data_IF_561724581119
#
_entry.id   IF_561724581119
#
_cell.length_a   1.000
_cell.length_b   1.000
_cell.length_c   1.000
_cell.angle_alpha   90.00
_cell.angle_beta   90.00
_cell.angle_gamma   90.00
#
_symmetry.space_group_name_H-M   'P 1'
#
loop_
_entity.id
_entity.type
_entity.pdbx_description
1 polymer ?
#
# COMPACT_ATOMS: atom_id res chain seq x y z
N UNK A 1 2.34 3.24 -53.97
CA UNK A 1 2.53 2.09 -52.65
C UNK A 1 1.70 3.29 -51.15
N UNK A 2 0.84 3.24 -50.85
CA UNK A 2 0.52 4.19 -50.12
C UNK A 2 0.45 3.52 -48.45
N UNK A 3 1.23 3.76 -48.07
CA UNK A 3 1.51 3.41 -46.29
C UNK A 3 0.60 4.35 -45.20
N UNK A 4 -0.41 3.37 -45.11
CA UNK A 4 -1.40 3.82 -43.65
C UNK A 4 -0.76 3.48 -42.40
N UNK A 5 -0.56 5.15 -42.24
CA UNK A 5 0.28 5.00 -40.78
C UNK A 5 -0.94 4.70 -39.36
N UNK A 6 -0.65 3.66 -38.98
CA UNK A 6 -2.39 3.57 -38.00
C UNK A 6 -1.70 4.28 -36.47
N UNK A 7 -2.16 5.59 -36.10
CA UNK A 7 -2.05 6.24 -34.99
C UNK A 7 -3.06 6.32 -34.05
N UNK A 8 -2.40 4.88 -33.47
CA UNK A 8 -3.88 4.20 -31.90
C UNK A 8 -3.03 5.32 -31.29
N UNK A 9 -3.86 6.49 -30.87
CA UNK A 9 -4.26 7.27 -29.99
C UNK A 9 -3.72 6.31 -27.90
N UNK A 10 -3.06 6.85 -27.51
CA UNK A 10 -3.08 6.78 -26.06
C UNK A 10 -3.31 7.87 -25.15
N UNK A 11 -4.80 7.29 -24.64
CA UNK A 11 -5.66 8.44 -24.30
C UNK A 11 -5.66 7.85 -23.26
N UNK A 12 -5.03 6.54 -22.78
CA UNK A 12 -4.95 6.08 -21.34
C UNK A 12 -3.62 7.27 -20.21
N UNK A 13 -2.67 8.16 -21.12
CA UNK A 13 -1.85 8.74 -20.54
C UNK A 13 -2.47 9.90 -19.28
N UNK A 14 -3.66 10.79 -19.78
CA UNK A 14 -3.63 11.73 -19.09
C UNK A 14 -4.78 11.76 -18.13
N UNK A 15 -4.94 10.29 -17.69
CA UNK A 15 -5.67 9.73 -16.56
C UNK A 15 -4.49 9.52 -15.24
N UNK A 16 -3.50 8.75 -15.82
CA UNK A 16 -2.83 8.28 -14.52
C UNK A 16 -2.06 9.71 -13.98
N UNK A 17 -1.74 10.91 -14.90
CA UNK A 17 -1.37 12.00 -14.23
C UNK A 17 -1.46 12.54 -13.08
N UNK A 18 -2.91 12.28 -13.60
CA UNK A 18 -4.07 13.48 -12.29
C UNK A 18 -4.01 11.98 -11.12
N UNK A 19 -4.11 11.10 -11.23
CA UNK A 19 -3.85 10.03 -9.89
C UNK A 19 -2.40 9.75 -9.16
N UNK A 20 -1.05 9.76 -9.77
CA UNK A 20 -0.04 9.63 -9.44
C UNK A 20 0.13 10.72 -8.29
N UNK A 21 1.58 10.74 -7.06
CA UNK A 21 1.36 11.04 -6.38
C UNK A 21 1.12 10.66 -5.04
N UNK A 22 1.64 11.87 -3.55
CA UNK A 22 1.65 10.85 -2.35
C UNK A 22 -0.11 11.78 -2.01
N UNK A 23 -0.51 10.84 -0.87
CA UNK A 23 -2.23 10.99 -0.47
C UNK A 23 -2.00 10.49 0.91
N UNK A 24 -2.17 11.30 2.07
CA UNK A 24 -2.40 11.52 3.39
C UNK A 24 -3.79 11.35 3.70
N UNK A 25 -3.82 10.94 5.32
CA UNK A 25 -5.05 11.20 5.68
C UNK A 25 -4.87 11.93 7.31
N UNK A 26 -5.77 12.00 7.75
CA UNK A 26 -5.79 12.87 9.06
C UNK A 26 -5.55 11.20 10.85
N UNK A 27 -5.28 9.93 10.01
CA UNK A 27 -5.19 8.92 11.22
C UNK A 27 -4.00 8.52 11.21
N UNK A 28 -2.95 9.04 10.40
CA UNK A 28 -1.52 8.18 10.35
C UNK A 28 -1.02 7.35 8.80
N UNK A 29 -2.61 7.48 7.95
CA UNK A 29 -2.28 6.47 6.74
C UNK A 29 -1.62 7.62 5.63
N UNK A 30 -0.56 6.84 4.96
CA UNK A 30 -0.70 7.36 3.66
C UNK A 30 -0.09 6.67 2.39
N UNK A 31 0.04 6.92 1.01
CA UNK A 31 -0.42 5.95 -0.19
C UNK A 31 0.27 7.33 -0.71
N UNK A 32 1.46 6.38 -1.39
CA UNK A 32 2.33 6.39 -2.71
C UNK A 32 1.70 5.78 -3.56
N UNK A 33 1.27 6.40 -5.08
CA UNK A 33 1.06 6.10 -6.00
C UNK A 33 2.17 6.75 -7.42
N UNK A 34 2.26 5.40 -7.90
CA UNK A 34 3.37 5.35 -8.63
C UNK A 34 2.77 5.28 -10.13
N UNK A 35 3.63 6.21 -11.45
CA UNK A 35 3.14 6.27 -12.53
C UNK A 35 4.01 4.99 -13.38
N UNK A 36 4.13 3.73 -12.60
CA UNK A 36 5.37 2.52 -12.79
C UNK A 36 3.92 1.83 -12.59
N UNK A 37 2.57 1.92 -12.03
CA UNK A 37 1.66 0.97 -11.54
C UNK A 37 1.54 0.49 -10.40
N UNK A 38 2.82 0.58 -9.42
CA UNK A 38 3.37 0.45 -8.38
C UNK A 38 2.39 1.11 -6.98
N UNK A 39 2.50 0.90 -6.08
CA UNK A 39 2.38 1.56 -4.96
C UNK A 39 2.94 1.40 -3.73
N UNK A 40 3.02 2.28 -2.75
CA UNK A 40 3.74 1.98 -1.02
C UNK A 40 2.43 2.40 -0.55
N UNK A 41 2.03 1.66 0.74
CA UNK A 41 1.02 1.97 1.41
C UNK A 41 1.58 2.01 2.74
N UNK A 42 1.31 3.19 3.78
CA UNK A 42 2.08 3.18 5.12
C UNK A 42 1.24 3.71 6.31
N UNK A 43 1.17 3.45 7.68
CA UNK A 43 0.24 3.74 8.51
C UNK A 43 1.27 3.75 9.98
N UNK A 44 1.01 4.67 10.39
CA UNK A 44 1.84 5.10 11.86
C UNK A 44 1.04 5.74 12.83
N UNK A 45 0.77 5.26 13.82
CA UNK A 45 0.47 5.59 14.99
C UNK A 45 1.28 5.28 16.05
N UNK A 46 1.34 6.68 16.45
CA UNK A 46 2.59 6.16 18.39
C UNK A 46 4.01 5.82 18.23
N UNK A 47 4.26 4.16 18.35
CA UNK A 47 5.42 3.57 18.60
C UNK A 47 4.77 2.46 17.24
N UNK A 48 3.52 2.50 17.03
CA UNK A 48 2.80 1.65 15.96
C UNK A 48 3.11 1.83 14.67
N UNK A 49 3.57 0.98 13.62
CA UNK A 49 3.98 1.24 12.13
C UNK A 49 3.39 -0.27 11.31
N UNK A 50 2.92 0.22 10.44
CA UNK A 50 2.44 -0.93 8.94
C UNK A 50 3.19 -0.32 7.63
N UNK A 51 3.01 -1.32 7.16
CA UNK A 51 3.68 -1.14 5.47
C UNK A 51 2.83 -1.97 4.85
N UNK A 52 2.55 -1.32 3.39
CA UNK A 52 2.27 -2.65 2.48
C UNK A 52 2.91 -2.37 0.85
N UNK A 53 3.24 -3.12 0.17
CA UNK A 53 3.24 -2.20 -1.21
C UNK A 53 2.62 -3.04 -2.64
N UNK A 54 2.64 -3.21 -3.58
CA UNK A 54 2.33 -4.11 -4.52
C UNK A 54 1.58 -3.35 -5.52
N UNK A 55 1.12 -3.27 -6.63
CA UNK A 55 0.51 -2.81 -7.77
C UNK A 55 -1.06 -2.13 -8.04
N UNK A 56 -1.49 -1.48 -8.71
CA UNK A 56 -2.42 -0.59 -8.34
C UNK A 56 -3.18 -0.72 -9.71
N UNK A 57 -4.34 -0.64 -10.63
CA UNK A 57 -5.13 -0.51 -11.57
C UNK A 57 -6.16 1.00 -11.16
N UNK A 58 -6.53 0.58 -12.90
CA UNK A 58 -7.70 2.27 -12.25
C UNK A 58 -9.10 1.87 -13.08
N UNK A 59 -10.20 1.75 -12.39
CA UNK A 59 -11.32 1.38 -13.62
C UNK A 59 -12.44 2.67 -13.51
N UNK A 60 -12.99 3.07 -13.95
CA UNK A 60 -14.10 4.19 -14.48
C UNK A 60 -13.31 5.38 -13.16
N UNK A 61 -13.67 5.33 -11.94
CA UNK A 61 -13.42 6.29 -11.02
C UNK A 61 -12.58 5.90 -10.05
N UNK A 62 -12.32 4.20 -9.51
CA UNK A 62 -12.00 3.38 -8.66
C UNK A 62 -10.80 3.20 -8.63
N UNK A 63 -9.99 3.64 -8.31
CA UNK A 63 -8.43 2.54 -7.88
C UNK A 63 -8.62 1.48 -7.06
N UNK A 64 -7.89 0.66 -7.23
CA UNK A 64 -7.55 -1.18 -6.63
C UNK A 64 -6.50 -1.25 -6.46
N UNK A 65 -6.37 -1.35 -5.57
CA UNK A 65 -4.88 -2.30 -4.90
C UNK A 65 -4.82 -3.71 -4.67
N UNK A 66 -3.14 -4.02 -5.45
CA UNK A 66 -3.05 -5.41 -5.38
C UNK A 66 -1.81 -5.41 -4.54
N UNK A 67 -2.02 -6.19 -3.12
CA UNK A 67 -0.84 -6.29 -2.48
C UNK A 67 -0.07 -7.04 -2.96
N UNK A 68 1.38 -7.21 -3.10
CA UNK A 68 2.64 -7.96 -2.84
C UNK A 68 3.06 -8.37 -1.56
N UNK A 69 2.87 -9.81 -1.27
CA UNK A 69 3.83 -9.57 -0.17
C UNK A 69 5.31 -9.96 -0.29
N UNK A 70 6.50 -9.65 0.53
CA UNK A 70 7.45 -9.17 0.54
C UNK A 70 7.95 -10.52 1.77
N UNK A 71 8.86 -11.52 1.68
CA UNK A 71 9.11 -12.84 2.29
C UNK A 71 10.51 -12.43 2.78
N UNK A 72 10.97 -13.01 4.04
CA UNK A 72 12.38 -13.22 4.31
C UNK A 72 12.62 -14.65 4.32
N UNK A 73 13.94 -15.35 4.09
CA UNK A 73 14.42 -16.75 3.87
C UNK A 73 15.17 -16.64 5.20
N UNK A 74 14.55 -18.17 5.82
CA UNK A 74 15.24 -18.34 7.01
C UNK A 74 15.55 -19.83 6.93
N UNK A 75 16.87 -20.29 6.83
CA UNK A 75 17.41 -21.32 6.28
C UNK A 75 17.53 -22.41 8.15
N UNK A 76 16.94 -22.86 7.94
CA UNK A 76 16.66 -24.29 9.26
C UNK A 76 17.40 -25.48 8.92
N UNK A 77 18.37 -25.94 9.98
CA UNK A 77 19.45 -27.14 10.09
C UNK A 77 18.66 -27.90 10.65
N UNK A 78 18.99 -29.04 9.87
CA UNK A 78 18.44 -30.22 10.45
C UNK A 78 19.18 -31.24 11.19
N UNK A 79 18.77 -32.48 12.03
CA UNK A 79 19.78 -32.75 12.85
C UNK A 79 20.30 -33.38 11.96
N UNK A 80 20.15 -34.00 10.98
CA UNK A 80 20.41 -34.91 10.07
C UNK A 80 21.54 -33.92 9.21
N UNK A 81 22.26 -32.90 9.33
CA UNK A 81 22.70 -32.72 8.32
C UNK A 81 22.61 -31.32 7.03
N UNK A 82 21.00 -32.38 6.88
CA UNK A 82 20.20 -31.23 5.66
C UNK A 82 19.71 -29.63 6.26
N UNK A 83 19.26 -29.35 4.94
CA UNK A 83 18.99 -27.93 5.27
C UNK A 83 17.90 -27.19 4.67
N UNK A 84 16.67 -26.91 5.15
CA UNK A 84 15.14 -26.57 4.60
C UNK A 84 15.06 -24.74 4.65
N UNK A 85 14.97 -24.64 3.75
CA UNK A 85 14.34 -22.51 3.58
C UNK A 85 12.91 -22.76 4.05
N UNK A 86 12.69 -21.67 4.48
CA UNK A 86 11.62 -21.30 5.49
C UNK A 86 11.13 -20.23 4.44
N UNK A 87 9.91 -19.93 4.14
CA UNK A 87 9.67 -18.29 4.18
C UNK A 87 8.67 -17.72 5.07
N UNK A 88 8.96 -16.83 5.47
CA UNK A 88 7.97 -15.55 6.51
C UNK A 88 8.21 -14.27 5.81
N UNK A 89 6.64 -14.11 6.43
CA UNK A 89 6.63 -12.82 5.97
C UNK A 89 7.65 -11.74 6.45
N UNK A 90 8.08 -10.99 5.37
CA UNK A 90 9.14 -9.79 5.91
C UNK A 90 8.90 -8.72 6.90
N UNK A 91 9.18 -8.16 8.12
CA UNK A 91 9.30 -7.11 9.11
C UNK A 91 9.36 -6.19 8.12
N UNK A 92 10.18 -5.98 7.08
CA UNK A 92 10.94 -4.81 6.68
C UNK A 92 9.92 -4.70 5.21
N UNK A 93 10.29 -3.68 4.33
CA UNK A 93 10.45 -3.63 2.87
C UNK A 93 11.20 -4.34 1.94
N UNK A 94 12.46 -4.66 2.54
CA UNK A 94 13.59 -5.57 1.63
C UNK A 94 13.33 -6.91 1.95
N UNK A 95 13.42 -8.09 1.05
CA UNK A 95 13.51 -9.64 1.56
C UNK A 95 14.98 -9.37 1.88
N UNK A 96 15.26 -10.33 3.50
CA UNK A 96 16.50 -10.76 3.59
C UNK A 96 16.74 -11.99 3.97
N UNK A 97 17.54 -13.00 3.78
CA UNK A 97 17.69 -14.06 4.73
C UNK A 97 18.36 -13.93 5.99
N UNK A 98 17.80 -14.19 7.03
CA UNK A 98 17.78 -14.41 8.27
C UNK A 98 18.22 -16.12 9.12
N UNK A 99 18.98 -15.80 9.90
CA UNK A 99 19.54 -16.71 10.81
C UNK A 99 18.48 -16.85 11.73
N UNK A 100 18.31 -17.98 12.25
CA UNK A 100 17.47 -18.22 13.72
C UNK A 100 17.57 -17.53 14.79
N UNK A 101 19.16 -16.65 14.99
CA UNK A 101 19.35 -15.90 15.90
C UNK A 101 18.92 -14.33 15.47
N UNK A 102 18.46 -14.08 14.22
CA UNK A 102 18.74 -12.93 14.01
C UNK A 102 16.68 -12.83 14.44
N UNK A 103 16.09 -13.86 13.67
CA UNK A 103 14.66 -14.20 14.00
C UNK A 103 14.51 -13.32 15.36
N UNK A 104 14.89 -14.40 16.05
CA UNK A 104 15.08 -14.72 17.59
C UNK A 104 15.13 -13.01 18.18
N UNK A 105 16.17 -12.31 17.76
CA UNK A 105 16.37 -10.76 18.00
C UNK A 105 15.44 -9.78 17.38
N UNK A 106 14.51 -10.27 16.08
CA UNK A 106 13.14 -9.09 16.14
C UNK A 106 12.17 -8.76 17.13
N UNK A 107 12.24 -9.19 18.25
CA UNK A 107 11.34 -9.02 19.00
C UNK A 107 9.74 -9.21 18.92
N UNK A 108 9.36 -7.99 19.96
CA UNK A 108 7.84 -7.45 19.53
C UNK A 108 8.00 -6.72 18.58
N UNK A 109 7.16 -7.16 16.89
CA UNK A 109 7.17 -5.99 16.26
C UNK A 109 6.12 -5.15 16.24
N UNK A 110 6.87 -3.34 16.92
CA UNK A 110 6.20 -2.71 17.04
C UNK A 110 5.57 -2.20 15.04
N UNK A 111 5.76 -2.95 14.46
CA UNK A 111 5.14 -2.52 12.98
C UNK A 111 5.63 -4.00 11.88
N UNK A 112 5.22 -3.86 10.92
CA UNK A 112 5.77 -5.02 9.84
C UNK A 112 4.89 -4.48 8.45
N UNK A 113 4.71 -5.57 7.80
CA UNK A 113 4.10 -5.66 6.40
C UNK A 113 2.41 -6.37 7.29
N UNK A 114 1.36 -5.17 6.67
CA UNK A 114 0.06 -5.59 6.23
C UNK A 114 -0.80 -5.59 7.76
N UNK A 115 0.03 -5.09 8.84
CA UNK A 115 -0.59 -5.06 10.68
C UNK A 115 -1.44 -4.26 10.31
N UNK A 116 -2.12 -2.92 9.68
CA UNK A 116 -3.16 -2.60 9.70
C UNK A 116 -3.27 -2.22 8.05
N UNK A 117 -3.96 -3.00 7.21
CA UNK A 117 -4.28 -3.06 6.12
C UNK A 117 -4.58 -2.10 5.25
N UNK A 118 -3.96 -1.98 4.53
CA UNK A 118 -4.23 -1.58 3.00
C UNK A 118 -5.48 -1.45 2.43
N UNK A 119 -6.55 -0.09 2.40
CA UNK A 119 -7.82 -0.36 1.61
C UNK A 119 -7.92 -1.03 0.38
N UNK A 120 -8.44 -2.04 0.13
CA UNK A 120 -8.43 -2.45 -1.37
C UNK A 120 -8.63 -1.88 -2.49
N UNK A 121 -9.67 -1.09 -2.23
CA UNK A 121 -9.96 -0.23 -3.28
C UNK A 121 -10.71 1.23 -2.68
N UNK A 122 -10.27 2.57 -3.64
CA UNK A 122 -10.58 3.61 -3.53
C UNK A 122 -10.95 4.62 -4.32
N UNK A 123 -12.27 5.16 -4.14
CA UNK A 123 -12.39 6.08 -5.33
C UNK A 123 -12.35 7.29 -4.86
N UNK A 124 -11.65 7.59 -6.93
CA UNK A 124 -10.96 8.97 -6.91
C UNK A 124 -11.90 9.79 -7.26
N UNK A 125 -12.27 11.20 -6.91
CA UNK A 125 -12.67 12.20 -7.04
C UNK A 125 -12.24 13.81 -6.53
N UNK A 126 -12.17 14.51 -7.51
CA UNK A 126 -11.53 16.11 -7.43
C UNK A 126 -10.47 16.27 -6.49
N UNK A 127 -9.12 15.31 -6.96
CA UNK A 127 -8.04 14.90 -6.87
C UNK A 127 -7.80 14.22 -4.89
N UNK A 128 -8.63 13.34 -4.80
CA UNK A 128 -9.24 12.51 -3.27
C UNK A 128 -9.37 11.58 -3.27
N UNK A 129 -9.07 10.92 -2.55
CA UNK A 129 -9.56 9.32 -2.43
C UNK A 129 -10.61 8.94 -1.20
N UNK A 130 -11.68 8.58 -1.55
CA UNK A 130 -12.79 8.07 -0.40
C UNK A 130 -12.88 6.72 -0.72
N UNK A 131 -12.76 6.25 1.08
CA UNK A 131 -13.02 4.51 1.82
C UNK A 131 -14.47 4.44 0.55
N UNK A 132 -14.88 3.28 0.53
CA UNK A 132 -15.79 2.71 0.51
C UNK A 132 -16.55 1.45 1.20
N UNK A 133 -17.28 1.72 1.58
CA UNK A 133 -18.21 0.74 2.14
C UNK A 133 -19.74 0.28 2.01
N UNK A 134 -19.86 -0.77 2.01
CA UNK A 134 -20.93 -1.44 1.86
C UNK A 134 -21.73 -0.60 0.55
N UNK A 135 -20.81 -0.09 -0.21
CA UNK A 135 -21.09 0.19 -1.76
C UNK A 135 -21.07 1.93 -1.72
N UNK A 136 -21.11 2.20 -1.05
CA UNK A 136 -20.91 3.85 -0.41
C UNK A 136 -19.83 4.85 0.11
N UNK A 137 -19.61 5.63 -0.53
CA UNK A 137 -18.24 6.39 -0.18
C UNK A 137 -18.73 6.81 1.28
N UNK A 138 -17.14 7.02 1.89
CA UNK A 138 -17.34 7.45 3.24
C UNK A 138 -16.91 8.82 2.81
N UNK A 139 -18.24 9.84 3.46
CA UNK A 139 -17.81 10.97 3.17
C UNK A 139 -18.42 12.02 4.84
N UNK A 140 -18.30 11.16 5.43
CA UNK A 140 -19.32 11.84 6.34
C UNK A 140 -17.99 12.13 7.67
N UNK A 141 -17.51 13.30 8.13
CA UNK A 141 -16.81 13.80 9.11
C UNK A 141 -16.70 12.22 10.50
N UNK A 142 -15.28 12.02 10.75
CA UNK A 142 -15.38 10.71 11.55
C UNK A 142 -14.61 11.65 12.76
N UNK A 143 -15.24 11.14 14.10
CA UNK A 143 -14.46 11.69 15.22
C UNK A 143 -13.08 11.05 15.31
N UNK A 144 -11.98 11.55 16.24
CA UNK A 144 -10.96 10.94 16.76
C UNK A 144 -11.33 10.52 18.07
N UNK A 145 -10.47 9.73 18.40
CA UNK A 145 -10.74 8.27 19.15
C UNK A 145 -10.36 9.00 20.84
N UNK A 146 -9.46 10.24 20.72
CA UNK A 146 -9.55 10.91 22.14
C UNK A 146 -10.19 12.30 22.08
N UNK A 147 -10.57 12.89 21.09
CA UNK A 147 -10.97 14.51 20.82
C UNK A 147 -12.46 14.44 20.45
N UNK A 148 -13.77 15.68 20.47
CA UNK A 148 -14.61 16.11 19.79
C UNK A 148 -14.42 16.41 18.64
N UNK A 149 -13.34 16.10 18.28
CA UNK A 149 -12.88 17.36 16.46
C UNK A 149 -13.55 16.07 15.99
N UNK A 150 -13.84 16.44 14.45
CA UNK A 150 -14.57 15.57 13.56
C UNK A 150 -13.18 15.79 12.38
N UNK A 151 -12.51 14.19 12.07
CA UNK A 151 -11.69 14.52 10.57
C UNK A 151 -12.33 14.13 9.84
N UNK A 152 -12.00 14.96 8.28
CA UNK A 152 -12.68 13.84 7.08
C UNK A 152 -11.77 12.75 6.74
N UNK A 153 -12.80 11.52 6.35
CA UNK A 153 -12.09 10.48 6.48
C UNK A 153 -11.52 9.91 4.92
N UNK A 154 -11.21 11.15 4.00
CA UNK A 154 -10.66 10.68 2.76
C UNK A 154 -9.04 11.30 2.95
N UNK A 155 -8.34 10.39 1.89
CA UNK A 155 -6.99 10.76 2.02
C UNK A 155 -7.35 11.96 0.42
N UNK A 156 -6.58 13.12 0.85
CA UNK A 156 -6.05 14.12 -0.04
C UNK A 156 -4.35 14.08 -0.14
N UNK A 157 -4.38 14.50 -1.52
CA UNK A 157 -2.88 14.69 -2.46
C UNK A 157 -1.93 15.73 -0.93
N UNK A 158 -0.80 15.37 -0.74
CA UNK A 158 0.01 15.98 -0.74
C UNK A 158 1.02 16.78 -1.79
N UNK A 159 0.82 18.06 -1.25
CA UNK A 159 1.87 18.60 -2.84
C UNK A 159 3.20 19.57 -2.33
N UNK A 160 3.82 18.49 -1.34
CA UNK A 160 4.59 18.61 -0.76
C UNK A 160 5.71 18.17 -1.18
#
# INVERSE_FOLDING_TARGET
MTTIFLLTLSFSLFAQDKIVGYYRDYFGSQIQINADSTFKYTWHFDLSASWTKGTWSFKKDTLYFHMIPTYDTITDKNKDGTSADKLILSVNDTSERLSSKQLADMGLPSGGQNFYPCPDKLFFKKGRLYGIQNGRLVVKKQKGFWTKKKWRPWFFKNDD
#
